data_IF_207737021594
#
_entry.id   IF_207737021594
#
_cell.length_a   1.000
_cell.length_b   1.000
_cell.length_c   1.000
_cell.angle_alpha   90.00
_cell.angle_beta   90.00
_cell.angle_gamma   90.00
#
_symmetry.space_group_name_H-M   'P 1'
#
loop_
_entity.id
_entity.type
_entity.pdbx_description
1 polymer ?
#
# COMPACT_ATOMS: atom_id res chain seq x y z
N UNK A 1 -7.84 -0.04 24.20
CA UNK A 1 -6.73 1.18 23.72
C UNK A 1 -7.28 1.43 22.46
N UNK A 2 -7.88 2.46 21.50
CA UNK A 2 -8.22 2.55 20.39
C UNK A 2 -6.62 2.73 19.79
N UNK A 3 -5.86 1.62 18.53
CA UNK A 3 -5.09 1.29 18.01
C UNK A 3 -4.96 2.77 17.34
N UNK A 4 -4.05 3.73 16.92
CA UNK A 4 -3.47 4.81 16.27
C UNK A 4 -3.96 3.58 14.78
N UNK A 5 -5.11 4.55 14.12
CA UNK A 5 -5.45 4.00 13.03
C UNK A 5 -4.09 3.98 11.97
N UNK A 6 -4.09 3.47 10.23
CA UNK A 6 -3.13 3.17 9.76
C UNK A 6 -3.41 3.88 8.31
N UNK A 7 -2.89 3.83 7.26
CA UNK A 7 -2.62 4.47 5.90
C UNK A 7 -2.09 3.33 5.35
N UNK A 8 -3.42 2.63 4.59
CA UNK A 8 -3.20 1.56 3.51
C UNK A 8 -3.18 1.83 1.82
N UNK A 9 -1.71 1.38 1.56
CA UNK A 9 -1.22 1.79 0.48
C UNK A 9 -0.91 0.38 -0.06
N UNK A 10 -1.66 0.45 -1.67
CA UNK A 10 -1.15 -0.86 -2.74
C UNK A 10 0.13 -0.63 -3.23
N UNK A 11 0.76 -1.72 -3.51
CA UNK A 11 1.68 -1.82 -4.30
C UNK A 11 1.92 -1.73 -5.60
N UNK A 12 1.19 -2.76 -6.67
CA UNK A 12 1.52 -2.54 -7.89
C UNK A 12 0.48 -1.87 -8.96
N UNK A 13 1.00 -0.94 -9.21
CA UNK A 13 -0.02 0.17 -10.54
C UNK A 13 -0.09 1.61 -9.48
N UNK A 14 0.31 1.56 -7.76
CA UNK A 14 0.03 2.24 -6.59
C UNK A 14 1.59 2.91 -6.42
N UNK A 15 2.84 2.38 -5.83
CA UNK A 15 3.51 2.18 -5.22
C UNK A 15 4.79 2.04 -6.58
N UNK A 16 4.93 1.39 -6.88
CA UNK A 16 5.71 0.49 -7.80
C UNK A 16 5.24 0.54 -9.34
N UNK A 17 5.74 1.38 -10.44
CA UNK A 17 4.97 0.86 -11.74
C UNK A 17 4.58 -0.56 -12.46
N UNK A 18 3.74 -0.80 -12.47
CA UNK A 18 3.27 -2.04 -13.20
C UNK A 18 2.47 -2.41 -14.41
N UNK A 19 3.28 -3.31 -15.30
CA UNK A 19 2.59 -3.06 -17.06
C UNK A 19 2.04 -4.81 -16.44
N UNK A 20 3.22 -6.01 -16.81
CA UNK A 20 2.78 -7.26 -16.49
C UNK A 20 3.24 -8.15 -15.67
N UNK A 21 3.02 -9.16 -14.90
CA UNK A 21 3.16 -10.02 -13.96
C UNK A 21 4.68 -10.89 -14.73
N UNK A 22 5.78 -10.24 -13.98
CA UNK A 22 7.23 -10.97 -13.79
C UNK A 22 7.44 -11.83 -12.60
N UNK A 23 6.63 -12.08 -12.08
CA UNK A 23 6.90 -12.88 -10.78
C UNK A 23 6.90 -12.15 -9.72
N UNK A 24 7.00 -13.09 -8.41
CA UNK A 24 6.91 -12.78 -6.76
C UNK A 24 7.78 -11.42 -6.89
N UNK A 25 9.64 -11.62 -7.04
CA UNK A 25 10.46 -11.24 -6.80
C UNK A 25 10.61 -10.12 -7.24
N UNK A 26 9.39 -9.53 -8.63
CA UNK A 26 9.72 -8.58 -9.74
C UNK A 26 9.51 -7.37 -8.94
N UNK A 27 9.90 -6.01 -8.66
CA UNK A 27 9.00 -5.04 -8.73
C UNK A 27 9.63 -3.77 -9.33
N UNK A 28 8.63 -2.90 -9.92
CA UNK A 28 8.80 -1.54 -10.87
C UNK A 28 9.73 -0.51 -10.22
N UNK A 29 9.51 0.46 -11.24
CA UNK A 29 10.09 1.83 -10.35
C UNK A 29 9.25 2.40 -9.97
N UNK A 30 10.09 3.17 -8.29
CA UNK A 30 8.91 3.87 -7.72
C UNK A 30 7.91 4.18 -8.27
N UNK A 31 6.77 5.10 -7.82
CA UNK A 31 5.94 6.12 -8.61
C UNK A 31 5.84 7.34 -7.72
N UNK A 32 6.90 7.87 -7.77
CA UNK A 32 7.15 9.37 -7.54
C UNK A 32 6.50 9.78 -6.38
N UNK A 33 4.89 10.11 -6.72
CA UNK A 33 4.27 10.68 -5.90
C UNK A 33 3.33 10.24 -4.89
N UNK A 34 3.48 9.08 -5.16
CA UNK A 34 2.70 8.31 -4.08
C UNK A 34 3.34 8.04 -3.08
N UNK A 35 5.04 7.97 -3.62
CA UNK A 35 6.13 7.86 -2.39
C UNK A 35 6.03 8.79 -1.76
N UNK A 36 6.20 10.02 -2.18
CA UNK A 36 6.74 11.50 -2.04
C UNK A 36 5.31 11.53 -0.49
N UNK A 37 4.15 11.22 -0.92
CA UNK A 37 2.85 11.25 0.09
C UNK A 37 3.32 10.26 1.19
N UNK A 38 3.51 9.01 0.98
CA UNK A 38 3.93 7.60 2.41
C UNK A 38 4.90 8.30 2.85
N UNK A 39 6.05 9.29 2.62
CA UNK A 39 7.22 10.07 3.28
C UNK A 39 6.81 10.75 3.95
N UNK A 40 5.50 12.15 3.51
CA UNK A 40 4.94 12.46 3.93
C UNK A 40 4.18 12.20 5.29
N UNK A 41 3.33 11.23 5.06
CA UNK A 41 2.92 10.77 6.08
C UNK A 41 3.47 10.08 7.48
N UNK A 42 4.86 9.39 6.97
CA UNK A 42 5.89 8.98 7.60
C UNK A 42 6.91 10.22 8.56
N UNK A 43 6.80 11.24 8.10
CA UNK A 43 7.31 12.57 9.07
C UNK A 43 6.39 13.08 9.42
N UNK A 44 5.20 12.54 9.60
CA UNK A 44 4.02 13.07 10.33
C UNK A 44 3.90 12.56 11.52
N UNK A 45 4.46 11.09 11.53
CA UNK A 45 4.55 9.74 12.64
C UNK A 45 3.30 8.99 12.49
N UNK A 46 2.41 9.12 11.13
CA UNK A 46 1.69 7.99 11.03
C UNK A 46 2.31 6.65 10.88
N UNK A 47 1.01 5.83 11.33
CA UNK A 47 1.51 4.53 10.63
C UNK A 47 1.10 4.04 9.40
N UNK A 48 2.09 3.57 8.16
CA UNK A 48 1.35 3.53 6.59
C UNK A 48 1.78 1.79 6.55
N UNK A 49 0.69 1.06 6.27
CA UNK A 49 1.11 0.09 5.86
C UNK A 49 0.80 -0.32 4.25
N UNK A 50 2.19 -1.46 3.39
CA UNK A 50 1.71 -1.62 2.10
C UNK A 50 0.74 -2.94 2.18
N UNK A 51 -0.70 -2.27 1.77
CA UNK A 51 -1.36 -3.36 1.23
C UNK A 51 -1.89 -3.95 -0.30
N UNK A 52 -1.57 -4.92 0.12
CA UNK A 52 -1.13 -5.53 -1.63
C UNK A 52 -2.08 -7.02 -1.74
N UNK A 53 -2.47 -7.43 -3.00
CA UNK A 53 -2.87 -8.63 -3.52
C UNK A 53 -1.65 -9.71 -2.96
N UNK A 54 -0.68 -9.57 -3.11
CA UNK A 54 0.96 -9.97 -3.61
C UNK A 54 0.54 -10.83 -2.72
N UNK A 55 0.52 -11.14 -1.34
CA UNK A 55 0.27 -11.61 -0.04
C UNK A 55 -0.85 -12.60 -0.17
N UNK A 56 -1.55 -12.46 -0.93
CA UNK A 56 -2.55 -13.43 -1.15
C UNK A 56 -2.17 -14.92 -1.94
N UNK A 57 -1.07 -14.76 -2.71
CA UNK A 57 -0.36 -16.12 -3.37
C UNK A 57 0.54 -17.07 -2.30
N UNK A 58 0.63 -18.35 -2.61
CA UNK A 58 1.47 -19.17 -1.61
C UNK A 58 2.77 -18.53 -1.94
N UNK A 59 2.84 -17.90 -2.46
CA UNK A 59 4.48 -17.36 -2.58
C UNK A 59 5.31 -16.43 -1.67
N UNK A 60 6.33 -16.05 -1.35
CA UNK A 60 6.34 -15.29 -0.23
C UNK A 60 6.85 -13.57 -0.67
N UNK A 61 5.98 -12.66 -0.82
CA UNK A 61 5.59 -11.67 -1.34
C UNK A 61 6.65 -10.33 -0.94
N UNK A 62 7.00 -10.80 0.63
CA UNK A 62 7.67 -10.05 1.69
C UNK A 62 9.06 -9.45 0.97
N UNK A 63 9.97 -10.41 1.09
CA UNK A 63 11.25 -10.21 0.75
C UNK A 63 11.11 -9.02 -0.59
N UNK A 64 10.80 -9.07 -1.42
CA UNK A 64 10.69 -7.97 -2.55
C UNK A 64 10.34 -6.49 -2.87
N UNK A 65 9.12 -6.82 -1.67
CA UNK A 65 8.61 -5.34 -1.14
C UNK A 65 9.40 -4.77 -0.04
N UNK A 66 9.47 -5.65 1.09
CA UNK A 66 10.37 -5.03 1.79
C UNK A 66 11.95 -4.52 1.68
N UNK A 67 12.65 -5.05 0.14
CA UNK A 67 13.92 -4.50 -0.38
C UNK A 67 13.09 -3.14 -0.95
N UNK A 68 12.31 -2.63 -1.81
CA UNK A 68 11.56 -1.57 -2.02
C UNK A 68 11.74 -0.61 -0.65
N UNK A 69 11.04 -1.13 0.25
CA UNK A 69 10.56 0.30 1.67
C UNK A 69 11.84 0.46 1.87
N UNK A 70 12.70 -0.20 2.35
CA UNK A 70 14.50 0.13 2.37
C UNK A 70 14.55 0.88 1.43
N UNK A 71 14.48 0.75 0.08
CA UNK A 71 15.61 1.49 -1.02
C UNK A 71 14.32 3.03 -0.97
N UNK A 72 13.02 2.80 -0.31
CA UNK A 72 12.64 4.36 -0.87
C UNK A 72 12.51 5.11 0.52
N UNK A 73 12.18 4.44 1.54
CA UNK A 73 11.55 4.84 3.01
C UNK A 73 12.46 4.99 4.04
N UNK A 74 13.52 4.06 3.65
CA UNK A 74 14.27 3.53 4.45
C UNK A 74 14.10 3.41 5.95
N UNK A 75 13.16 2.20 5.23
CA UNK A 75 12.56 1.23 6.64
C UNK A 75 11.61 0.65 6.21
N UNK A 76 11.33 -0.88 6.88
CA UNK A 76 10.08 -1.78 6.36
C UNK A 76 9.27 -1.26 6.58
N UNK A 77 7.92 -0.69 6.01
CA UNK A 77 6.59 -0.60 6.60
C UNK A 77 5.89 -2.11 6.22
N UNK A 78 4.96 -2.31 7.50
CA UNK A 78 4.07 -3.32 7.44
C UNK A 78 3.65 -3.80 6.23
N UNK A 79 3.46 -5.33 6.14
CA UNK A 79 2.84 -5.59 4.59
C UNK A 79 1.59 -6.84 5.31
N UNK A 80 0.04 -5.98 4.44
CA UNK A 80 -0.71 -6.87 4.54
C UNK A 80 -1.79 -7.02 3.18
N UNK A 81 -2.61 -8.19 3.27
CA UNK A 81 -3.59 -8.00 2.56
C UNK A 81 -4.53 -8.33 3.32
N UNK A 82 -5.18 -8.07 4.83
CA UNK A 82 -5.85 -7.90 5.82
C UNK A 82 -6.49 -7.04 5.92
N UNK A 83 -7.74 -6.51 5.81
CA UNK A 83 -8.22 -5.41 6.39
C UNK A 83 -8.76 -5.21 8.10
N UNK A 84 -8.78 -4.38 8.71
CA UNK A 84 -8.71 -4.04 9.64
C UNK A 84 -9.52 -3.07 10.18
N UNK A 85 -10.18 -2.59 11.55
CA UNK A 85 -11.04 -1.35 12.10
C UNK A 85 -9.91 -0.61 11.83
N UNK A 86 -8.64 -0.85 12.03
CA UNK A 86 -7.62 0.54 12.23
C UNK A 86 -7.69 1.47 10.96
N UNK A 87 -8.05 0.67 9.42
CA UNK A 87 -7.65 1.25 8.36
C UNK A 87 -8.35 2.70 8.22
N UNK A 88 -7.84 4.04 7.86
CA UNK A 88 -7.74 5.22 7.83
C UNK A 88 -8.57 5.69 6.65
N UNK A 89 -7.06 5.49 5.89
CA UNK A 89 -7.35 5.78 3.92
C UNK A 89 -7.15 4.21 3.10
N UNK A 90 -7.68 3.97 2.42
CA UNK A 90 -6.87 3.26 1.04
C UNK A 90 -6.61 4.06 0.12
N UNK A 91 -5.29 4.02 -0.45
CA UNK A 91 -5.07 4.24 -1.88
C UNK A 91 -4.52 3.23 -2.61
N UNK A 92 -4.81 3.35 -4.24
CA UNK A 92 -5.03 1.90 -4.43
C UNK A 92 -5.62 2.45 -5.95
N UNK A 93 -4.54 2.27 -7.33
CA UNK A 93 -4.83 2.15 -8.54
C UNK A 93 -6.31 1.69 -9.00
N UNK A 94 -6.61 0.82 -8.30
CA UNK A 94 -8.32 0.58 -8.59
C UNK A 94 -9.10 0.55 -7.67
N UNK A 95 -8.99 1.29 -6.88
CA UNK A 95 -9.86 1.49 -5.92
C UNK A 95 -10.85 2.53 -6.28
N UNK A 96 -12.15 2.39 -6.10
CA UNK A 96 -13.44 3.02 -6.48
C UNK A 96 -14.33 3.62 -5.06
N UNK A 97 -14.25 4.72 -4.59
CA UNK A 97 -14.89 5.39 -3.49
C UNK A 97 -16.11 5.28 -4.01
N UNK A 98 -17.39 5.22 -2.34
CA UNK A 98 -18.60 5.09 -2.66
C UNK A 98 -19.04 5.95 -1.34
N UNK A 99 -20.42 6.63 -1.60
CA UNK A 99 -20.88 7.14 -0.72
C UNK A 99 -21.46 6.16 0.50
N UNK A 100 -21.14 6.57 1.75
CA UNK A 100 -21.44 6.05 2.94
C UNK A 100 -22.92 5.61 2.72
N UNK A 101 -22.80 3.98 3.04
CA UNK A 101 -24.88 3.64 3.33
C UNK A 101 -25.17 3.96 2.01
N UNK A 102 -24.78 4.16 0.78
CA UNK A 102 -25.87 4.25 -0.59
C UNK A 102 -25.08 3.37 -1.89
N UNK A 103 -23.51 3.00 -1.96
CA UNK A 103 -23.30 2.75 -2.66
C UNK A 103 -23.11 3.35 -4.05
N UNK A 104 -23.25 4.49 -4.28
CA UNK A 104 -23.24 5.22 -4.97
C UNK A 104 -21.84 5.78 -5.56
N UNK A 105 -21.17 5.94 -6.53
CA UNK A 105 -19.98 6.09 -7.01
C UNK A 105 -19.54 8.02 -6.64
N UNK A 106 -18.47 7.69 -5.39
CA UNK A 106 -18.32 9.20 -5.70
C UNK A 106 -17.21 9.87 -6.92
N UNK A 107 -17.77 11.13 -6.97
CA UNK A 107 -17.20 12.08 -8.20
C UNK A 107 -15.99 12.66 -7.74
#
# INVERSE_FOLDING_TARGET
MASRGWYGVDFDGTLATYDYWRGIDHVGNPIKPMCDRVRAWLDEGKEVRIFTARCAGPEDCKPAIEGFCLAEFGQILEITNIKDFGLIELWDDRAVRVEYNTGKRVG
#
